data_IF_280870853572
#
_entry.id   IF_280870853572
#
_cell.length_a   1.000
_cell.length_b   1.000
_cell.length_c   1.000
_cell.angle_alpha   90.00
_cell.angle_beta   90.00
_cell.angle_gamma   90.00
#
_symmetry.space_group_name_H-M   'P 1'
#
loop_
_entity.id
_entity.type
_entity.pdbx_description
1 polymer ?
#
# COMPACT_ATOMS: atom_id res chain seq x y z
N UNK A 1 -8.00 16.76 13.50
CA UNK A 1 -8.84 15.93 12.00
C UNK A 1 -7.25 15.66 11.07
N UNK A 2 -7.50 13.92 11.13
CA UNK A 2 -5.99 13.97 10.10
C UNK A 2 -5.85 14.12 8.71
N UNK A 3 -4.71 13.57 8.51
CA UNK A 3 -4.62 14.20 6.74
C UNK A 3 -5.63 12.26 6.19
N UNK A 4 -6.49 13.14 5.02
CA UNK A 4 -6.27 12.27 4.58
C UNK A 4 -5.37 11.40 3.70
N UNK A 5 -5.64 9.86 3.92
CA UNK A 5 -4.97 8.86 3.66
C UNK A 5 -5.10 8.73 2.05
N UNK A 6 -3.63 8.94 1.29
CA UNK A 6 -3.66 9.48 -0.35
C UNK A 6 -3.71 7.83 -0.84
N UNK A 7 -4.72 7.43 -1.59
CA UNK A 7 -4.25 6.39 -2.26
C UNK A 7 -3.64 5.92 -4.02
N UNK A 8 -2.32 6.57 -3.86
CA UNK A 8 -1.62 6.92 -5.14
C UNK A 8 -0.38 7.27 -4.84
N UNK A 9 0.84 6.15 -4.92
CA UNK A 9 2.08 6.50 -4.38
C UNK A 9 2.71 7.47 -4.99
N UNK A 10 3.24 7.79 -3.83
CA UNK A 10 4.49 9.28 -4.16
C UNK A 10 5.76 8.60 -3.25
N UNK A 11 6.77 7.93 -3.76
CA UNK A 11 8.10 7.36 -3.78
C UNK A 11 8.96 8.37 -2.90
N UNK A 12 8.56 9.80 -3.41
CA UNK A 12 9.63 11.17 -2.96
C UNK A 12 9.04 11.85 -1.83
N UNK A 13 7.95 11.14 -1.28
CA UNK A 13 7.31 11.30 0.14
C UNK A 13 7.26 10.30 1.06
N UNK A 14 8.13 9.07 0.79
CA UNK A 14 8.52 8.14 1.46
C UNK A 14 9.93 7.99 1.69
N UNK A 15 10.59 6.58 2.68
CA UNK A 15 11.78 6.73 2.59
C UNK A 15 12.03 5.21 1.91
N UNK A 16 11.65 5.09 1.00
CA UNK A 16 11.76 3.73 0.08
C UNK A 16 11.43 2.34 0.61
N UNK A 17 9.84 2.49 1.54
CA UNK A 17 9.41 1.19 2.24
C UNK A 17 9.42 -0.52 1.25
N UNK A 18 8.60 0.36 0.91
CA UNK A 18 8.05 -0.65 -0.47
C UNK A 18 9.45 -1.67 -1.18
N UNK A 19 10.17 -1.36 -1.68
CA UNK A 19 11.62 -1.65 -2.21
C UNK A 19 12.56 -2.00 -1.24
N UNK A 20 12.43 -1.84 0.24
CA UNK A 20 12.71 -2.78 0.85
C UNK A 20 12.04 -3.85 2.11
N UNK A 21 10.88 -3.68 1.95
CA UNK A 21 10.28 -4.64 2.61
C UNK A 21 9.76 -5.93 2.83
N UNK A 22 9.90 -6.54 1.09
CA UNK A 22 9.85 -7.82 0.53
C UNK A 22 10.80 -8.31 0.26
N UNK A 23 11.30 -9.43 0.57
CA UNK A 23 12.29 -10.42 -0.06
C UNK A 23 11.94 -10.43 -1.77
N UNK A 24 12.84 -10.67 -2.64
CA UNK A 24 12.92 -10.65 -4.31
C UNK A 24 13.57 -11.74 -4.78
N UNK A 25 14.93 -12.46 -3.87
CA UNK A 25 15.22 -14.16 -4.31
C UNK A 25 14.12 -14.85 -4.75
N UNK A 26 14.24 -15.03 -6.00
CA UNK A 26 13.62 -15.91 -6.67
C UNK A 26 11.86 -15.53 -7.22
N UNK A 27 11.65 -14.19 -7.07
CA UNK A 27 10.51 -13.31 -7.73
C UNK A 27 10.44 -12.64 -8.73
N UNK A 28 9.40 -13.35 -9.36
CA UNK A 28 9.00 -12.80 -11.24
C UNK A 28 9.16 -11.98 -11.59
N UNK A 29 10.19 -11.25 -12.20
CA UNK A 29 10.10 -9.82 -12.73
C UNK A 29 10.89 -8.71 -11.25
N UNK A 30 11.40 -9.42 -10.42
CA UNK A 30 12.37 -8.36 -9.41
C UNK A 30 13.81 -8.91 -9.61
N UNK A 31 14.40 -8.30 -10.33
CA UNK A 31 15.88 -8.43 -10.62
C UNK A 31 16.82 -8.56 -9.41
N UNK A 32 16.45 -7.86 -8.97
CA UNK A 32 17.30 -7.98 -7.25
C UNK A 32 17.15 -8.65 -6.30
N UNK A 33 18.00 -9.53 -6.39
CA UNK A 33 18.59 -10.81 -5.16
C UNK A 33 18.53 -10.11 -4.03
N UNK A 34 17.77 -10.18 -2.88
CA UNK A 34 17.83 -9.36 -1.52
C UNK A 34 16.94 -10.17 -0.51
N UNK A 35 17.44 -9.87 0.58
CA UNK A 35 16.01 -10.32 1.81
C UNK A 35 15.26 -9.52 2.06
N UNK A 36 14.36 -10.33 2.79
CA UNK A 36 12.96 -9.11 3.60
C UNK A 36 13.93 -8.14 4.30
N UNK A 37 14.03 -6.87 4.44
CA UNK A 37 14.52 -6.04 5.01
C UNK A 37 15.59 -5.28 4.55
N UNK A 38 16.05 -5.96 3.54
CA UNK A 38 17.31 -5.60 3.29
C UNK A 38 16.95 -4.09 1.98
N UNK A 39 17.61 -3.43 1.69
CA UNK A 39 17.57 -2.27 0.80
C UNK A 39 17.90 -2.76 -1.06
N UNK A 40 16.92 -2.42 -1.38
CA UNK A 40 16.91 -2.93 -2.98
C UNK A 40 18.29 -1.70 -3.54
N UNK A 41 19.41 -2.82 -4.19
CA UNK A 41 20.61 -2.14 -4.22
C UNK A 41 20.38 -1.18 -5.40
N UNK A 42 19.62 -1.08 -6.24
CA UNK A 42 18.64 0.51 -7.24
C UNK A 42 18.34 1.57 -6.66
N UNK A 43 18.64 1.50 -5.03
CA UNK A 43 18.44 2.96 -4.46
C UNK A 43 19.37 3.56 -4.78
N UNK A 44 19.11 4.78 -4.55
CA UNK A 44 20.07 5.94 -4.57
C UNK A 44 20.08 6.37 -2.81
N UNK A 45 20.88 7.01 -2.61
CA UNK A 45 21.01 7.66 -1.30
C UNK A 45 19.69 8.62 -0.80
N UNK A 46 18.92 9.04 -1.74
CA UNK A 46 17.49 9.78 -1.79
C UNK A 46 16.34 8.70 -1.88
N UNK A 47 16.38 7.81 -1.48
CA UNK A 47 15.57 6.64 -1.83
C UNK A 47 15.05 6.72 -3.16
N UNK A 48 15.47 7.23 -3.84
CA UNK A 48 14.75 7.05 -5.34
C UNK A 48 15.52 5.79 -5.76
N UNK A 49 14.44 5.10 -6.66
CA UNK A 49 15.50 4.13 -8.01
C UNK A 49 16.62 4.87 -8.82
N UNK A 50 17.47 4.34 -8.93
CA UNK A 50 18.37 4.65 -10.07
C UNK A 50 18.00 4.63 -11.40
N UNK A 51 17.11 3.76 -11.71
CA UNK A 51 16.85 2.82 -13.27
C UNK A 51 15.46 3.56 -13.42
N UNK A 52 14.31 3.79 -12.72
CA UNK A 52 13.15 4.34 -12.54
C UNK A 52 12.59 3.66 -13.88
N UNK A 53 13.32 4.74 -15.31
CA UNK A 53 12.82 4.45 -16.49
C UNK A 53 13.25 3.34 -17.56
N UNK A 54 14.42 2.49 -16.87
CA UNK A 54 15.00 1.24 -17.21
C UNK A 54 14.47 0.38 -16.85
N UNK A 55 13.57 0.21 -15.72
CA UNK A 55 13.14 -0.72 -15.12
C UNK A 55 12.60 -1.95 -15.57
N UNK A 56 12.06 -1.98 -16.85
CA UNK A 56 11.32 -3.16 -17.72
C UNK A 56 12.52 -3.64 -18.34
N UNK A 57 13.47 -2.63 -18.91
CA UNK A 57 14.57 -3.56 -19.79
C UNK A 57 15.41 -3.97 -18.66
N UNK A 58 15.65 -3.47 -17.79
CA UNK A 58 16.24 -4.38 -16.63
C UNK A 58 15.48 -5.24 -15.97
N UNK A 59 14.60 -6.64 -16.36
CA UNK A 59 13.78 -7.26 -15.61
C UNK A 59 13.43 -6.84 -14.18
N UNK A 60 12.74 -5.76 -13.97
CA UNK A 60 12.29 -5.20 -12.45
C UNK A 60 11.13 -4.78 -13.13
N UNK A 61 9.90 -6.07 -13.82
CA UNK A 61 8.71 -5.65 -14.36
C UNK A 61 7.30 -6.37 -13.33
N UNK A 62 7.70 -6.45 -11.80
CA UNK A 62 7.30 -6.63 -10.87
C UNK A 62 7.57 -5.31 -10.32
N UNK A 63 8.70 -4.63 -10.12
CA UNK A 63 8.29 -3.58 -9.56
C UNK A 63 7.66 -2.24 -10.57
N UNK A 64 7.43 -2.55 -11.56
CA UNK A 64 6.24 -1.74 -12.18
C UNK A 64 5.04 -2.14 -11.84
N UNK A 65 4.69 -3.18 -12.14
CA UNK A 65 2.95 -3.63 -11.20
C UNK A 65 2.77 -3.60 -10.48
N UNK A 66 3.95 -3.37 -9.23
CA UNK A 66 3.45 -3.29 -7.81
C UNK A 66 2.97 -1.55 -7.44
N UNK A 67 2.08 -1.46 -6.80
CA UNK A 67 1.21 -0.37 -6.10
C UNK A 67 1.25 -0.63 -4.99
N UNK A 68 1.70 0.28 -3.42
CA UNK A 68 1.72 0.85 -2.72
C UNK A 68 -0.05 1.51 -1.80
N UNK A 69 -0.55 1.68 -2.97
CA UNK A 69 -1.23 2.42 -2.61
C UNK A 69 -1.61 3.32 -1.93
N UNK A 70 -0.15 4.34 -1.62
CA UNK A 70 -0.30 5.21 -0.69
C UNK A 70 0.36 4.82 0.54
N UNK A 71 0.51 3.90 1.17
CA UNK A 71 0.77 2.78 2.46
C UNK A 71 2.52 3.49 2.61
N UNK A 72 3.00 3.70 1.44
CA UNK A 72 4.41 4.02 2.39
C UNK A 72 4.90 5.64 2.60
N UNK A 73 4.18 6.42 1.74
CA UNK A 73 3.96 8.05 2.33
C UNK A 73 3.31 7.92 3.57
N UNK A 74 2.39 7.29 4.24
CA UNK A 74 1.31 7.70 4.74
C UNK A 74 2.40 7.19 6.29
N UNK A 75 2.71 6.17 6.09
CA UNK A 75 3.84 5.25 7.56
C UNK A 75 5.28 6.63 7.22
N UNK A 76 5.58 7.18 6.56
CA UNK A 76 6.66 7.55 6.69
C UNK A 76 5.80 9.21 7.19
N UNK A 77 5.57 10.18 6.70
CA UNK A 77 4.90 11.39 7.02
C UNK A 77 3.98 11.39 8.04
N UNK A 78 3.11 10.47 8.61
CA UNK A 78 2.03 10.70 9.19
C UNK A 78 2.62 9.72 10.77
N UNK A 79 2.59 8.54 10.40
CA UNK A 79 2.96 7.39 11.48
C UNK A 79 4.50 7.73 12.08
N UNK A 80 5.41 8.04 11.58
CA UNK A 80 7.17 8.34 11.74
C UNK A 80 7.36 9.67 11.81
N UNK A 81 6.11 11.00 11.31
CA UNK A 81 6.43 12.36 11.60
C UNK A 81 7.62 12.99 10.36
N UNK A 82 7.81 12.07 9.07
CA UNK A 82 8.44 12.55 8.12
C UNK A 82 9.86 12.37 8.46
N UNK A 83 10.35 11.62 9.93
CA UNK A 83 11.52 10.99 10.13
C UNK A 83 11.78 9.93 8.74
N UNK A 84 13.26 9.62 8.65
CA UNK A 84 13.54 9.07 7.85
C UNK A 84 14.64 7.77 8.53
N UNK A 85 14.70 6.10 7.95
CA UNK A 85 15.12 5.43 8.46
C UNK A 85 16.96 5.39 8.47
N UNK A 86 17.53 6.28 6.99
CA UNK A 86 18.62 6.86 6.31
C UNK A 86 19.63 7.67 7.44
N UNK A 87 18.87 8.39 8.26
CA UNK A 87 19.15 9.32 9.18
C UNK A 87 19.25 8.56 10.79
N UNK A 88 18.40 7.64 11.08
CA UNK A 88 18.44 7.03 12.28
C UNK A 88 18.04 5.60 11.79
N UNK A 89 19.38 4.69 11.85
CA UNK A 89 18.83 3.09 11.30
C UNK A 89 18.07 2.86 12.62
N UNK A 90 17.53 2.97 13.62
CA UNK A 90 16.85 2.51 14.62
C UNK A 90 15.50 2.29 14.02
N UNK A 91 14.98 3.50 13.33
CA UNK A 91 13.54 3.20 12.70
C UNK A 91 13.32 2.38 11.98
N UNK A 92 14.61 1.93 10.89
CA UNK A 92 14.22 1.03 9.73
C UNK A 92 13.19 -0.40 10.06
N UNK A 93 13.78 -1.25 11.10
CA UNK A 93 13.01 -2.38 11.36
C UNK A 93 11.57 -1.88 12.09
N UNK A 94 11.00 -0.84 12.51
CA UNK A 94 9.51 -0.74 13.08
C UNK A 94 8.99 0.27 11.48
N UNK A 95 9.57 0.98 11.12
CA UNK A 95 8.83 1.64 9.63
C UNK A 95 8.36 0.27 8.91
N UNK A 96 9.58 -0.77 8.69
CA UNK A 96 9.28 -1.62 7.37
C UNK A 96 8.06 -3.05 8.40
N UNK A 97 8.05 -2.65 9.70
CA UNK A 97 6.74 -3.42 10.37
C UNK A 97 5.54 -2.87 10.27
N UNK A 98 5.55 -1.27 10.35
CA UNK A 98 4.27 -0.72 10.01
C UNK A 98 3.93 -0.58 8.84
N UNK A 99 4.67 -0.49 7.75
CA UNK A 99 4.30 -0.67 6.46
C UNK A 99 3.85 -1.41 6.07
N UNK A 100 4.35 -2.88 6.22
CA UNK A 100 3.75 -4.40 6.10
C UNK A 100 2.88 -4.22 6.79
N UNK A 101 1.91 -3.96 8.14
CA UNK A 101 0.82 -3.76 8.62
C UNK A 101 -0.28 -2.75 7.79
N UNK A 102 0.08 -1.39 7.53
CA UNK A 102 -0.45 -0.66 6.67
C UNK A 102 -0.97 -0.99 5.16
N UNK A 103 -0.27 -1.66 4.92
CA UNK A 103 -0.21 -2.00 2.95
C UNK A 103 -2.04 -2.34 2.54
N UNK A 104 -2.73 -3.66 3.57
CA UNK A 104 -3.64 -4.56 3.50
C UNK A 104 -4.74 -3.06 3.79
N UNK A 105 -4.42 -2.46 4.60
CA UNK A 105 -5.60 -0.67 5.18
C UNK A 105 -5.49 -0.27 3.95
N UNK A 106 -4.24 0.49 3.40
CA UNK A 106 -4.14 1.08 1.82
C UNK A 106 -4.86 0.24 0.81
N UNK A 107 -4.95 -0.85 0.29
CA UNK A 107 -5.48 -1.69 -0.48
C UNK A 107 -6.91 -1.67 -0.37
N UNK A 108 -7.32 -1.90 0.59
CA UNK A 108 -8.78 -1.44 1.24
C UNK A 108 -9.51 -0.23 0.59
N UNK A 109 -8.89 0.50 1.40
CA UNK A 109 -9.35 1.99 1.01
C UNK A 109 -9.39 2.31 0.08
N UNK A 110 -8.26 1.59 -1.36
CA UNK A 110 -8.15 2.13 -2.79
C UNK A 110 -9.72 1.45 -3.15
N UNK A 111 -9.75 0.16 -2.66
CA UNK A 111 -11.12 -0.27 -3.27
C UNK A 111 -12.42 0.16 -2.41
N UNK A 112 -12.08 0.52 -1.52
CA UNK A 112 -13.48 1.33 -0.38
C UNK A 112 -13.74 2.61 -1.51
N UNK A 113 -12.70 3.68 -1.82
CA UNK A 113 -13.20 4.91 -2.47
C UNK A 113 -13.35 4.63 -4.04
N UNK A 114 -12.82 3.12 -4.67
CA UNK A 114 -13.48 2.69 -6.29
C UNK A 114 -14.93 2.71 -6.17
N UNK A 115 -14.80 1.59 -5.20
CA UNK A 115 -16.89 1.51 -4.94
C UNK A 115 -17.52 2.80 -4.95
N UNK A 116 -16.75 3.90 -4.03
CA UNK A 116 -18.09 5.04 -4.40
C UNK A 116 -17.84 5.80 -5.53
N UNK A 117 -16.77 5.79 -6.43
CA UNK A 117 -16.80 5.87 -7.72
C UNK A 117 -17.76 4.92 -8.90
N UNK A 118 -18.03 3.99 -8.18
CA UNK A 118 -18.92 3.08 -8.83
C UNK A 118 -20.74 3.22 -8.59
N UNK A 119 -20.70 4.03 -7.46
CA UNK A 119 -22.06 4.54 -7.06
C UNK A 119 -22.84 3.36 -5.52
N UNK A 120 -21.71 3.35 -5.38
CA UNK A 120 -21.42 2.49 -3.90
C UNK A 120 -21.29 3.31 -3.16
N UNK A 121 -21.59 4.60 -2.94
CA UNK A 121 -20.98 5.90 -2.04
C UNK A 121 -21.56 5.50 -0.58
N UNK A 122 -22.85 5.50 -0.39
CA UNK A 122 -23.59 4.91 0.95
C UNK A 122 -22.93 4.26 1.61
N UNK A 123 -23.03 2.58 1.01
CA UNK A 123 -21.83 1.07 1.61
C UNK A 123 -20.60 1.56 1.57
N UNK A 124 -19.84 2.15 0.84
CA UNK A 124 -18.42 1.89 1.12
C UNK A 124 -18.15 3.21 2.37
N UNK A 125 -18.54 4.27 2.49
CA UNK A 125 -18.26 5.34 3.33
C UNK A 125 -18.01 4.41 5.31
N UNK A 126 -18.64 3.63 5.51
CA UNK A 126 -18.62 2.68 6.63
C UNK A 126 -16.99 2.68 6.77
N UNK A 127 -16.88 1.66 5.37
CA UNK A 127 -15.49 0.93 5.13
C UNK A 127 -14.40 2.05 5.73
N UNK A 128 -14.28 3.06 4.48
CA UNK A 128 -13.66 4.49 4.98
C UNK A 128 -13.25 4.37 6.17
N UNK A 129 -14.74 5.12 6.95
CA UNK A 129 -14.10 5.40 8.02
C UNK A 129 -13.57 4.70 9.21
N UNK A 130 -13.71 2.94 8.76
CA UNK A 130 -13.28 1.71 9.42
C UNK A 130 -11.86 1.64 9.53
N UNK A 131 -11.03 1.99 8.16
CA UNK A 131 -9.83 2.04 7.55
C UNK A 131 -8.89 2.95 7.76
N UNK A 132 -10.00 4.51 7.82
CA UNK A 132 -8.94 5.92 8.04
C UNK A 132 -8.96 5.81 9.93
N UNK A 133 -10.04 5.27 10.68
CA UNK A 133 -9.47 4.99 12.25
C UNK A 133 -8.39 3.99 12.09
N UNK A 134 -8.57 2.87 11.69
CA UNK A 134 -7.32 2.34 11.88
C UNK A 134 -5.93 2.43 11.30
N UNK A 135 -5.66 3.31 10.86
CA UNK A 135 -4.73 3.85 9.93
C UNK A 135 -4.11 5.13 11.08
N UNK A 136 -5.09 5.42 12.01
CA UNK A 136 -4.32 7.05 12.86
C UNK A 136 -3.33 6.85 13.56
N UNK A 137 -2.76 5.23 13.84
CA UNK A 137 -2.13 5.05 14.93
C UNK A 137 -1.29 3.66 14.76
N UNK A 138 0.04 3.48 14.52
CA UNK A 138 0.59 1.62 14.77
C UNK A 138 0.06 1.06 15.45
N UNK A 139 -0.53 0.99 16.44
CA UNK A 139 -1.10 -0.35 17.27
C UNK A 139 -2.51 -0.61 16.74
N UNK A 140 -3.11 0.33 16.15
CA UNK A 140 -4.44 0.02 15.33
C UNK A 140 -4.38 -0.74 14.34
N UNK A 141 -3.24 -0.54 13.45
CA UNK A 141 -2.62 -1.34 12.28
C UNK A 141 -2.75 -3.10 12.18
N UNK A 142 -2.50 -3.68 13.81
CA UNK A 142 -2.34 -5.24 14.29
C UNK A 142 -3.41 -5.41 14.79
N UNK A 143 -4.69 -5.15 14.66
CA UNK A 143 -6.08 -5.64 15.09
C UNK A 143 -6.78 -6.27 13.88
N UNK A 144 -5.91 -7.29 13.49
CA UNK A 144 -6.90 -8.53 12.40
C UNK A 144 -7.85 -8.74 12.33
N UNK A 145 -8.77 -8.41 13.18
CA UNK A 145 -10.15 -8.70 13.07
C UNK A 145 -11.21 -7.30 12.58
N UNK A 146 -10.69 -6.14 13.11
CA UNK A 146 -11.24 -4.86 12.18
C UNK A 146 -10.81 -5.05 10.82
N UNK A 147 -9.57 -5.54 10.44
CA UNK A 147 -8.87 -5.15 8.61
C UNK A 147 -9.81 -6.50 8.07
N UNK A 148 -10.25 -8.01 8.69
CA UNK A 148 -11.29 -8.86 8.13
C UNK A 148 -12.47 -8.36 8.25
N UNK A 149 -12.93 -7.40 8.93
CA UNK A 149 -14.52 -7.19 9.26
C UNK A 149 -14.71 -6.26 7.48
N UNK A 150 -13.34 -5.52 7.59
CA UNK A 150 -13.67 -3.99 6.47
C UNK A 150 -13.66 -5.08 5.08
N UNK A 151 -12.96 -6.18 5.04
CA UNK A 151 -12.65 -7.20 3.93
C UNK A 151 -13.62 -7.52 3.67
N UNK A 152 -14.43 -7.99 4.76
CA UNK A 152 -16.18 -8.77 3.81
C UNK A 152 -16.93 -8.30 3.53
N UNK A 153 -16.65 -6.51 4.40
CA UNK A 153 -17.87 -5.51 4.02
C UNK A 153 -17.38 -4.81 2.38
N UNK A 154 -16.44 -5.23 2.02
CA UNK A 154 -16.08 -4.42 1.23
C UNK A 154 -16.65 -5.40 -0.01
N UNK A 155 -16.12 -7.06 0.26
CA UNK A 155 -16.87 -8.21 -0.50
C UNK A 155 -18.17 -8.19 -0.73
N UNK A 156 -19.00 -7.86 0.03
CA UNK A 156 -20.47 -7.38 -0.13
C UNK A 156 -20.75 -6.57 -1.13
N UNK A 157 -20.23 -5.21 -1.05
CA UNK A 157 -20.41 -4.51 -1.84
C UNK A 157 -19.89 -4.23 -3.35
N UNK A 158 -19.03 -5.12 -3.15
CA UNK A 158 -17.82 -5.61 -4.78
C UNK A 158 -19.56 -6.70 -5.45
N UNK A 159 -19.91 -7.49 -4.60
CA UNK A 159 -21.02 -8.31 -5.23
C UNK A 159 -22.02 -8.30 -5.71
N UNK A 160 -22.74 -6.97 -5.39
CA UNK A 160 -23.89 -6.26 -5.32
C UNK A 160 -24.11 -4.96 -6.41
N UNK A 161 -22.27 -5.15 -6.75
CA UNK A 161 -21.83 -3.78 -8.27
C UNK A 161 -21.78 -4.94 -9.45
N UNK A 162 -21.59 -6.11 -8.84
CA UNK A 162 -21.70 -6.97 -10.17
C UNK A 162 -22.85 -6.48 -11.08
N UNK A 163 -22.90 -6.22 -12.38
CA UNK A 163 -23.65 -5.65 -13.76
C UNK A 163 -24.71 -7.16 -13.40
N UNK A 164 -26.30 -7.45 -13.33
CA UNK A 164 -27.24 -8.41 -13.77
C UNK A 164 -26.59 -8.59 -15.58
N UNK A 165 -25.77 -10.11 -15.10
CA UNK A 165 -25.72 -10.58 -16.61
C UNK A 165 -27.11 -10.07 -17.53
N UNK A 166 -26.67 -9.52 -18.36
CA UNK A 166 -27.72 -9.26 -19.86
C UNK A 166 -27.44 -10.63 -20.65
N UNK A 167 -28.36 -11.54 -20.12
CA UNK A 167 -29.01 -12.35 -20.91
C UNK A 167 -30.07 -11.53 -21.64
N UNK A 168 -29.71 -10.88 -22.79
CA UNK A 168 -30.22 -10.63 -23.84
C UNK A 168 -30.29 -10.88 -25.34
N UNK A 169 -30.78 -12.16 -25.89
CA UNK A 169 -30.81 -12.86 -27.38
C UNK A 169 -30.38 -11.44 -28.48
N UNK A 170 -29.26 -12.35 -28.81
CA UNK A 170 -29.23 -12.55 -30.77
C UNK A 170 -28.56 -13.26 -30.67
#
# INVERSE_FOLDING_TARGET
>A
MGRPIETRADCGRCAALCCIAYPSDDMPGFSARKQAGEPCPKLAANGLCTIYEDRAEQGFAGCIRYECFGAGQYVVETLFQGRDWRDDAALLTPMVETFLAMRPVSDLLFLARRAQTLGAGEQAAPVIACLETMAAKRESLEEADGLAACERELRAIYADLRPSSHTDNI
#
